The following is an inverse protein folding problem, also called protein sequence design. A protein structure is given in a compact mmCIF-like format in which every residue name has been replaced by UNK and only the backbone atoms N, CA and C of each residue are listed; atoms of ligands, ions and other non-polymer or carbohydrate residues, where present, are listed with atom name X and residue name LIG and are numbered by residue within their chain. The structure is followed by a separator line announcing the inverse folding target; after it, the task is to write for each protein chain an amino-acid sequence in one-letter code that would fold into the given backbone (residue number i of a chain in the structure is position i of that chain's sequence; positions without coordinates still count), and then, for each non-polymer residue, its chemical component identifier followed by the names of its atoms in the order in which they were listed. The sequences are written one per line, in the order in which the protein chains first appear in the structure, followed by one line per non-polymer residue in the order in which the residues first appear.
data_IF_456589282486
#
_entry.id   IF_456589282486
#
_cell.length_a   1.000
_cell.length_b   1.000
_cell.length_c   1.000
_cell.angle_alpha   90.00
_cell.angle_beta   90.00
_cell.angle_gamma   90.00
#
_symmetry.space_group_name_H-M   'P 1'
#
loop_
_entity.id
_entity.type
_entity.pdbx_description
1 polymer ?
#
# COMPACT_ATOMS: atom_id res chain seq x y z
N UNK A 1 -24.50 -10.27 -2.32
CA UNK A 1 -23.87 -11.78 -2.72
C UNK A 1 -22.78 -11.23 -2.28
N UNK A 2 -22.12 -11.89 -0.93
CA UNK A 2 -20.73 -11.76 -0.82
C UNK A 2 -19.75 -12.50 -0.98
N UNK A 3 -18.77 -12.44 -1.37
CA UNK A 3 -17.96 -13.46 -1.80
C UNK A 3 -16.20 -12.81 -0.85
N UNK A 4 -16.51 -13.55 -0.49
CA UNK A 4 -15.15 -13.65 0.67
C UNK A 4 -13.89 -14.30 -0.40
N UNK A 5 -12.81 -13.25 -0.58
CA UNK A 5 -11.63 -13.96 -1.18
C UNK A 5 -11.46 -14.99 -0.36
N UNK A 6 -10.05 -16.06 -1.12
CA UNK A 6 -9.56 -17.31 -0.33
C UNK A 6 -7.86 -17.42 -0.36
N UNK A 7 -6.72 -17.32 0.18
CA UNK A 7 -5.39 -17.17 -0.20
C UNK A 7 -4.64 -18.49 1.12
N UNK A 8 -3.98 -19.19 0.20
CA UNK A 8 -3.02 -19.80 1.38
C UNK A 8 -1.41 -19.76 1.75
N UNK A 9 -1.42 -19.24 3.13
CA UNK A 9 0.07 -18.94 3.58
C UNK A 9 0.64 -20.31 4.84
N UNK A 10 1.81 -20.55 4.53
CA UNK A 10 2.41 -20.96 5.91
C UNK A 10 3.27 -20.73 6.94
N UNK A 11 2.91 -20.52 7.90
CA UNK A 11 3.70 -19.69 9.08
C UNK A 11 4.64 -20.67 10.20
N UNK A 12 5.64 -20.47 10.47
CA UNK A 12 6.39 -21.73 11.69
C UNK A 12 5.63 -21.19 12.94
N UNK A 13 5.22 -21.82 13.88
CA UNK A 13 4.63 -21.78 15.10
C UNK A 13 5.64 -20.74 15.98
N UNK A 14 4.17 -20.18 16.07
CA UNK A 14 4.00 -19.08 17.68
C UNK A 14 2.65 -19.09 17.83
N UNK A 15 2.22 -19.29 18.69
CA UNK A 15 0.90 -19.46 19.27
C UNK A 15 0.39 -17.96 20.03
N UNK A 16 -0.80 -17.66 18.82
CA UNK A 16 -2.03 -16.78 19.64
C UNK A 16 -3.11 -16.91 19.75
N UNK A 17 -4.13 -16.82 20.43
CA UNK A 17 -5.04 -17.49 20.62
C UNK A 17 -6.52 -16.61 19.68
N UNK A 18 -7.05 -17.55 19.10
CA UNK A 18 -8.11 -16.90 18.14
C UNK A 18 -9.78 -17.54 18.91
N UNK A 19 -10.35 -16.85 18.80
CA UNK A 19 -12.10 -16.83 19.21
C UNK A 19 -12.53 -18.49 18.90
N UNK A 20 -13.24 -19.00 20.06
CA UNK A 20 -13.94 -20.33 19.11
C UNK A 20 -15.37 -20.11 18.61
N UNK A 21 -15.51 -20.67 17.65
CA UNK A 21 -17.20 -20.68 17.56
C UNK A 21 -17.64 -21.51 17.68
N UNK A 22 -19.28 -21.74 18.22
CA UNK A 22 -20.02 -23.09 18.35
C UNK A 22 -20.52 -23.78 17.91
N UNK A 23 -19.86 -25.23 18.02
CA UNK A 23 -21.03 -26.00 17.65
C UNK A 23 -22.31 -26.02 17.50
N UNK A 24 -22.96 -26.41 16.44
CA UNK A 24 -24.60 -26.71 16.38
C UNK A 24 -24.20 -28.05 15.86
N UNK A 25 -25.74 -29.08 16.44
CA UNK A 25 -25.18 -30.43 16.56
C UNK A 25 -25.92 -30.63 15.43
N UNK A 26 -25.34 -31.34 14.62
CA UNK A 26 -26.06 -32.03 13.29
C UNK A 26 -27.16 -33.46 14.01
N UNK A 27 -28.37 -33.70 14.00
CA UNK A 27 -29.21 -34.64 14.17
C UNK A 27 -29.13 -36.24 13.69
N UNK A 28 -29.02 -37.84 13.95
CA UNK A 28 -28.89 -38.57 13.23
C UNK A 28 -30.86 -39.12 13.61
N UNK A 29 -30.90 -39.19 11.99
CA UNK A 29 -32.43 -39.77 11.73
C UNK A 29 -31.98 -40.62 10.70
N UNK A 30 -32.66 -42.07 11.23
CA UNK A 30 -32.19 -43.36 10.73
C UNK A 30 -33.03 -44.08 8.82
N UNK A 31 -32.77 -44.31 8.05
CA UNK A 31 -33.49 -44.65 7.12
C UNK A 31 -33.44 -45.69 7.00
N UNK A 32 -34.73 -46.65 6.87
CA UNK A 32 -35.15 -48.34 6.76
C UNK A 32 -34.85 -48.46 4.86
N UNK A 33 -34.82 -49.38 4.86
CA UNK A 33 -34.26 -49.49 3.21
C UNK A 33 -35.90 -50.36 2.30
N UNK A 34 -35.91 -49.64 1.47
CA UNK A 34 -36.29 -50.65 0.27
C UNK A 34 -38.00 -49.85 -1.03
N UNK A 35 -37.35 -49.50 -2.01
CA UNK A 35 -38.09 -49.85 -3.68
C UNK A 35 -38.51 -48.18 -3.87
N UNK A 36 -38.69 -47.66 -4.99
CA UNK A 36 -39.26 -48.34 -6.24
C UNK A 36 -38.47 -47.95 -7.48
N UNK A 37 -38.16 -48.39 -8.75
CA UNK A 37 -37.40 -47.73 -9.89
C UNK A 37 -38.78 -47.11 -10.50
N UNK A 38 -38.46 -45.61 -11.09
CA UNK A 38 -39.25 -45.09 -12.06
C UNK A 38 -38.26 -44.19 -13.21
N UNK A 39 -38.08 -44.56 -14.36
CA UNK A 39 -37.08 -43.86 -15.18
C UNK A 39 -38.18 -42.92 -16.08
N UNK A 40 -37.73 -41.76 -15.79
CA UNK A 40 -38.20 -40.00 -15.76
C UNK A 40 -37.09 -40.17 -16.84
N UNK A 41 -37.79 -39.12 -18.22
CA UNK A 41 -37.08 -39.02 -19.28
C UNK A 41 -35.93 -37.93 -19.01
N UNK A 42 -35.17 -38.02 -19.63
CA UNK A 42 -34.02 -37.37 -20.63
C UNK A 42 -33.98 -35.63 -19.84
N UNK A 43 -33.19 -35.53 -18.17
CA UNK A 43 -32.02 -34.57 -18.24
C UNK A 43 -30.87 -34.73 -17.19
N UNK A 44 -29.83 -34.57 -17.80
CA UNK A 44 -28.90 -34.48 -16.01
C UNK A 44 -29.27 -33.43 -15.57
N UNK A 45 -29.63 -33.43 -14.33
CA UNK A 45 -29.34 -31.94 -13.27
C UNK A 45 -28.14 -32.04 -13.31
N UNK A 46 -27.15 -31.21 -13.88
CA UNK A 46 -25.75 -30.97 -13.67
C UNK A 46 -26.56 -29.98 -12.43
N UNK A 47 -26.04 -30.49 -11.39
CA UNK A 47 -25.79 -29.51 -9.66
C UNK A 47 -24.62 -28.65 -9.83
N UNK A 48 -25.07 -27.46 -10.32
CA UNK A 48 -24.52 -26.33 -10.29
C UNK A 48 -23.79 -26.25 -8.46
N UNK A 49 -22.46 -26.66 -8.73
CA UNK A 49 -21.87 -27.30 -7.38
C UNK A 49 -21.24 -26.01 -7.07
N UNK A 50 -22.03 -24.70 -6.30
CA UNK A 50 -21.43 -23.50 -6.44
C UNK A 50 -20.80 -23.96 -4.53
N UNK A 51 -20.75 -25.13 -4.06
CA UNK A 51 -19.56 -25.18 -2.98
C UNK A 51 -18.35 -26.05 -3.29
N UNK A 52 -17.72 -26.29 -4.53
CA UNK A 52 -16.54 -27.55 -4.39
C UNK A 52 -15.58 -26.77 -4.79
N UNK A 53 -15.30 -25.73 -3.94
CA UNK A 53 -13.74 -24.82 -4.16
C UNK A 53 -12.80 -24.51 -2.92
N UNK A 54 -13.81 -25.25 -1.80
CA UNK A 54 -13.35 -24.95 -0.19
C UNK A 54 -13.24 -26.51 0.22
N UNK A 55 -13.39 -27.68 -0.39
CA UNK A 55 -12.95 -28.75 -0.15
C UNK A 55 -11.21 -28.96 -0.29
N UNK A 56 -10.69 -29.31 0.84
CA UNK A 56 -9.34 -29.47 0.95
C UNK A 56 -8.29 -28.73 0.54
N UNK A 57 -8.20 -27.40 2.31
CA UNK A 57 -7.77 -26.74 2.68
C UNK A 57 -6.63 -27.74 3.29
N UNK A 58 -5.10 -28.24 2.87
CA UNK A 58 -4.46 -29.22 3.74
C UNK A 58 -4.09 -28.70 5.00
N UNK A 59 -3.87 -28.81 6.29
CA UNK A 59 -3.85 -28.39 7.28
C UNK A 59 -2.54 -27.74 7.43
N UNK A 60 -1.54 -27.63 6.41
CA UNK A 60 -0.27 -27.00 6.03
C UNK A 60 -0.77 -25.73 5.55
N UNK A 61 -1.66 -25.26 5.10
CA UNK A 61 -2.34 -23.89 4.19
C UNK A 61 -2.86 -22.97 5.12
N UNK A 62 -2.47 -21.78 4.98
CA UNK A 62 -3.26 -20.71 6.32
C UNK A 62 -4.62 -20.06 5.43
N UNK A 63 -5.01 -19.14 5.69
CA UNK A 63 -6.64 -19.03 5.71
C UNK A 63 -6.49 -17.17 5.32
N UNK A 64 -5.69 -16.60 4.54
CA UNK A 64 -5.81 -14.97 4.13
C UNK A 64 -6.68 -14.68 3.25
N UNK A 65 -7.55 -13.65 3.14
CA UNK A 65 -8.61 -12.54 2.41
C UNK A 65 -8.14 -11.42 2.50
N UNK A 66 -7.68 -10.47 1.26
CA UNK A 66 -7.43 -9.26 1.68
C UNK A 66 -7.51 -8.57 0.05
N UNK A 67 -8.15 -7.46 0.26
CA UNK A 67 -7.28 -6.58 -1.21
C UNK A 67 -6.32 -5.70 -1.11
N UNK A 68 -5.42 -5.93 -2.13
CA UNK A 68 -3.94 -6.13 -1.83
C UNK A 68 -3.47 -4.75 -3.07
N UNK A 69 -4.53 -4.36 -4.11
CA UNK A 69 -4.45 -3.20 -4.59
C UNK A 69 -5.65 -2.39 -4.89
N UNK A 70 -5.22 -1.28 -4.69
CA UNK A 70 -6.24 -0.10 -5.19
C UNK A 70 -7.95 -0.34 -5.91
N UNK A 71 -7.02 -1.03 -7.45
CA UNK A 71 -8.24 -1.37 -8.14
C UNK A 71 -8.93 -2.95 -7.88
N UNK A 72 -10.15 -2.94 -7.83
CA UNK A 72 -10.66 -4.15 -7.42
C UNK A 72 -10.64 -5.14 -8.84
N UNK A 73 -10.13 -6.20 -9.02
CA UNK A 73 -10.59 -7.47 -10.16
C UNK A 73 -11.70 -7.63 -10.08
N UNK A 74 -12.15 -7.65 -11.63
CA UNK A 74 -13.46 -8.00 -11.96
C UNK A 74 -14.06 -9.25 -11.99
N UNK A 75 -12.73 -10.20 -11.72
CA UNK A 75 -12.63 -12.12 -11.35
C UNK A 75 -12.40 -11.83 -10.02
N UNK A 76 -12.43 -12.96 -9.22
CA UNK A 76 -11.37 -13.12 -8.18
C UNK A 76 -9.99 -13.98 -8.67
N UNK A 77 -9.34 -13.94 -8.52
CA UNK A 77 -7.96 -14.37 -9.00
C UNK A 77 -7.42 -15.15 -7.54
N UNK A 78 -7.01 -16.44 -7.91
CA UNK A 78 -6.36 -17.50 -6.55
C UNK A 78 -5.08 -17.94 -6.71
N UNK A 79 -4.13 -16.70 -6.32
CA UNK A 79 -2.53 -16.80 -6.82
C UNK A 79 -2.27 -18.19 -5.67
N UNK A 80 -1.35 -18.83 -6.31
CA UNK A 80 -0.61 -20.01 -5.23
C UNK A 80 0.62 -19.89 -5.61
N UNK A 81 1.51 -20.32 -4.39
CA UNK A 81 3.13 -20.04 -4.84
C UNK A 81 3.91 -18.99 -4.47
N UNK A 82 2.89 -17.76 -3.84
CA UNK A 82 3.70 -16.75 -3.11
C UNK A 82 4.16 -17.72 -1.54
N UNK A 83 5.49 -17.19 -1.22
CA UNK A 83 5.49 -17.95 -0.01
C UNK A 83 6.65 -16.54 0.79
N UNK A 84 6.93 -15.80 -0.19
CA UNK A 84 7.55 -14.46 1.38
C UNK A 84 6.91 -13.00 0.64
N UNK A 85 6.85 -12.26 1.30
CA UNK A 85 6.21 -10.51 1.11
C UNK A 85 6.65 -10.12 -0.24
N UNK A 86 8.16 -10.15 -0.27
CA UNK A 86 8.69 -9.86 -1.74
C UNK A 86 8.02 -10.64 -2.84
N UNK A 87 7.33 -11.66 -2.80
CA UNK A 87 6.48 -12.24 -3.84
C UNK A 87 5.27 -12.27 -4.28
N UNK A 88 4.65 -11.88 -2.85
CA UNK A 88 3.30 -10.67 -3.47
C UNK A 88 3.56 -9.24 -3.76
N UNK A 89 4.34 -8.00 -3.26
CA UNK A 89 4.55 -7.08 -3.93
C UNK A 89 5.53 -7.55 -5.54
N UNK A 90 6.17 -8.02 -6.02
CA UNK A 90 6.38 -8.56 -7.28
C UNK A 90 5.05 -8.98 -8.28
N UNK A 91 4.08 -10.00 -7.30
CA UNK A 91 3.12 -10.00 -8.48
C UNK A 91 1.94 -8.67 -8.44
N UNK A 92 1.37 -8.41 -7.16
CA UNK A 92 0.36 -7.29 -7.28
C UNK A 92 1.19 -5.68 -7.27
N UNK A 93 2.23 -5.54 -7.68
CA UNK A 93 2.68 -4.18 -8.09
C UNK A 93 2.44 -3.05 -7.38
N UNK A 94 1.54 -3.20 -6.78
CA UNK A 94 0.89 -1.93 -5.72
C UNK A 94 0.93 -0.74 -6.15
N UNK A 95 0.44 0.26 -6.80
CA UNK A 95 0.66 1.87 -7.03
C UNK A 95 -0.41 2.56 -6.56
N UNK A 96 -0.24 3.57 -6.28
CA UNK A 96 -1.60 4.71 -6.08
C UNK A 96 -1.02 5.97 -6.38
N UNK A 97 -2.04 6.66 -7.58
CA UNK A 97 -2.42 8.20 -7.60
C UNK A 97 -2.14 8.86 -6.43
N UNK A 98 -1.52 10.09 -6.57
CA UNK A 98 -1.48 10.84 -5.32
C UNK A 98 -1.57 11.96 -5.58
N UNK A 99 -2.20 12.97 -5.60
CA UNK A 99 -2.73 14.79 -6.07
C UNK A 99 -1.74 15.24 -4.49
N UNK A 100 -0.97 16.40 -5.11
CA UNK A 100 -0.08 17.39 -4.54
C UNK A 100 -0.53 18.88 -4.72
N UNK A 101 -1.19 19.70 -3.53
CA UNK A 101 -1.30 21.33 -4.03
C UNK A 101 -0.29 22.04 -3.46
N UNK A 102 0.24 23.37 -4.59
CA UNK A 102 1.68 23.67 -4.27
C UNK A 102 1.11 24.95 -3.31
N UNK A 103 2.17 25.90 -2.75
CA UNK A 103 1.62 26.67 -2.58
C UNK A 103 1.06 27.99 -3.50
N UNK A 104 1.57 27.68 -4.71
CA UNK A 104 0.77 28.73 -5.45
C UNK A 104 -0.76 27.83 -5.77
N UNK A 105 -1.01 27.01 -5.70
CA UNK A 105 -2.44 26.74 -6.24
C UNK A 105 -2.86 25.53 -7.30
N UNK A 106 -1.35 25.44 -7.56
CA UNK A 106 -0.94 24.29 -8.68
C UNK A 106 -1.31 22.74 -8.44
N UNK A 107 -2.22 21.60 -8.98
CA UNK A 107 -2.08 20.42 -8.46
C UNK A 107 -0.70 19.75 -8.96
N UNK A 108 -0.14 19.11 -8.61
CA UNK A 108 0.22 18.05 -9.39
C UNK A 108 0.04 16.80 -8.90
N UNK A 109 0.45 15.59 -9.97
CA UNK A 109 -0.61 14.21 -9.58
C UNK A 109 1.01 13.40 -9.73
N UNK A 110 1.36 12.65 -8.92
CA UNK A 110 2.50 11.85 -8.91
C UNK A 110 1.72 10.11 -8.58
N UNK A 111 2.73 9.32 -9.14
CA UNK A 111 1.93 8.16 -8.97
C UNK A 111 3.30 6.79 -7.92
N UNK A 112 2.95 6.67 -7.04
CA UNK A 112 3.94 5.63 -6.26
C UNK A 112 3.52 4.47 -6.12
N UNK A 113 5.33 4.17 -6.58
CA UNK A 113 4.44 2.34 -6.68
C UNK A 113 5.94 1.83 -5.51
N UNK A 114 5.36 0.65 -5.05
CA UNK A 114 5.86 -0.11 -3.77
C UNK A 114 6.44 -1.42 -4.10
N UNK A 115 7.64 -1.64 -3.27
CA UNK A 115 8.11 -3.04 -4.20
C UNK A 115 8.06 -3.70 -2.85
N UNK A 116 8.21 -3.15 -1.42
CA UNK A 116 8.54 -3.70 -0.52
C UNK A 116 8.22 -2.70 1.02
N UNK A 117 7.98 -3.26 2.04
CA UNK A 117 7.45 -2.96 3.68
C UNK A 117 8.20 -1.47 3.84
N UNK A 118 8.89 -0.72 3.36
CA UNK A 118 10.16 -0.10 3.66
C UNK A 118 9.86 1.51 2.45
N UNK A 119 9.08 0.84 1.77
CA UNK A 119 8.57 1.89 0.92
C UNK A 119 7.79 2.90 1.30
N UNK A 120 6.91 2.08 2.21
CA UNK A 120 5.63 3.13 3.23
C UNK A 120 6.31 4.03 4.25
N UNK A 121 7.56 4.10 4.46
CA UNK A 121 8.13 4.79 5.27
C UNK A 121 8.33 6.11 4.64
N UNK A 122 7.75 7.16 5.14
CA UNK A 122 7.83 8.40 5.25
C UNK A 122 9.04 9.29 4.47
N UNK A 123 10.20 8.74 5.37
CA UNK A 123 11.85 8.69 4.09
C UNK A 123 11.65 8.39 2.85
N UNK A 124 11.20 6.99 2.78
CA UNK A 124 11.29 6.29 1.05
C UNK A 124 10.12 6.93 0.36
N UNK A 125 8.61 7.41 0.71
CA UNK A 125 8.02 8.42 0.45
C UNK A 125 8.22 9.39 -0.29
N UNK A 126 9.26 10.19 0.86
CA UNK A 126 10.14 11.68 0.29
C UNK A 126 10.80 11.30 -1.19
N UNK A 127 11.62 10.17 -0.78
CA UNK A 127 12.74 10.13 -1.52
C UNK A 127 12.37 9.34 -2.94
N UNK A 128 11.23 8.74 -2.88
CA UNK A 128 10.62 7.97 -3.93
C UNK A 128 9.56 9.23 -4.93
N UNK A 129 9.44 10.30 -4.70
CA UNK A 129 8.48 10.95 -5.04
C UNK A 129 9.31 12.47 -5.58
N UNK A 130 9.23 13.00 -7.04
CA UNK A 130 10.27 13.97 -7.38
C UNK A 130 9.77 15.34 -6.45
N UNK A 131 8.51 15.69 -6.41
CA UNK A 131 8.07 16.69 -5.96
C UNK A 131 8.27 17.14 -4.04
N UNK A 132 8.34 15.68 -3.29
CA UNK A 132 8.34 15.82 -2.19
C UNK A 132 9.71 15.92 -1.83
N UNK A 133 10.68 15.07 -2.66
CA UNK A 133 12.08 15.35 -2.62
C UNK A 133 12.74 16.83 -2.76
N UNK A 134 11.96 17.34 -3.71
CA UNK A 134 12.75 18.73 -4.46
C UNK A 134 12.27 19.64 -3.01
N UNK A 135 11.14 19.48 -2.33
CA UNK A 135 10.61 20.29 -1.03
C UNK A 135 11.68 20.02 -0.06
N UNK A 136 12.17 18.78 0.19
CA UNK A 136 13.02 18.03 1.02
C UNK A 136 14.23 18.92 1.10
N UNK A 137 14.87 19.06 -0.61
CA UNK A 137 16.13 19.84 -0.45
C UNK A 137 16.14 21.13 -0.02
N UNK A 138 15.15 21.89 -0.73
CA UNK A 138 15.34 23.17 -0.22
C UNK A 138 14.96 23.39 1.02
N UNK A 139 13.99 22.61 1.65
CA UNK A 139 14.23 23.25 3.46
C UNK A 139 15.81 22.24 4.09
N UNK A 140 15.75 21.84 3.19
CA UNK A 140 17.51 21.46 3.87
C UNK A 140 18.52 22.55 3.48
N UNK A 141 18.68 22.83 2.12
CA UNK A 141 19.36 24.25 2.08
C UNK A 141 18.75 25.57 2.72
N UNK A 142 17.96 25.73 2.72
CA UNK A 142 17.30 27.15 3.56
C UNK A 142 17.83 26.59 5.45
N UNK A 143 17.96 25.32 5.85
CA UNK A 143 18.41 25.35 7.36
C UNK A 143 19.83 25.68 7.30
N UNK A 144 20.48 25.20 6.02
CA UNK A 144 21.97 25.12 5.73
C UNK A 144 22.47 26.62 6.02
N UNK A 145 21.77 27.66 5.40
CA UNK A 145 21.85 28.77 5.24
C UNK A 145 21.21 29.72 6.28
N UNK A 146 20.12 29.16 7.22
CA UNK A 146 20.12 30.28 8.31
C UNK A 146 21.01 29.44 9.49
N UNK A 147 21.41 28.47 9.33
CA UNK A 147 22.83 28.13 10.49
C UNK A 147 24.00 29.10 10.51
N UNK A 148 24.37 29.07 8.77
CA UNK A 148 25.36 30.15 8.24
C UNK A 148 25.16 31.34 8.98
N UNK A 149 24.08 32.30 8.80
CA UNK A 149 23.69 33.11 8.90
C UNK A 149 23.53 33.73 10.91
N UNK A 150 22.93 32.56 11.37
CA UNK A 150 23.27 32.83 12.66
C UNK A 150 24.69 32.34 13.52
N UNK A 151 25.35 31.57 12.64
CA UNK A 151 26.71 31.16 13.48
C UNK A 151 27.84 31.90 13.13
N UNK A 152 27.69 32.91 11.81
CA UNK A 152 28.95 33.67 11.45
C UNK A 152 28.40 34.93 12.48
N UNK A 153 29.04 35.49 13.30
CA UNK A 153 29.13 36.67 13.89
C UNK A 153 28.90 38.03 12.93
N UNK A 154 30.08 37.79 12.21
CA UNK A 154 29.53 39.00 10.95
C UNK A 154 28.71 38.85 10.38
N UNK A 155 28.02 37.97 9.83
CA UNK A 155 27.04 37.88 8.69
C UNK A 155 25.79 38.73 9.93
N UNK A 156 25.66 37.98 11.10
CA UNK A 156 24.29 38.54 12.26
C UNK A 156 24.94 40.12 12.33
N UNK A 157 26.30 40.26 12.93
CA UNK A 157 26.05 42.14 12.67
C UNK A 157 25.48 42.56 11.69
N UNK A 158 25.78 42.27 10.17
CA UNK A 158 25.49 42.64 8.79
C UNK A 158 24.48 42.52 8.42
N UNK A 159 23.45 41.87 9.11
CA UNK A 159 21.83 41.66 9.24
C UNK A 159 21.03 42.31 10.16
N UNK A 160 21.68 42.72 11.27
CA UNK A 160 21.32 43.72 12.47
C UNK A 160 21.07 45.19 12.06
N UNK A 161 22.23 45.59 10.98
CA UNK A 161 21.59 46.89 10.45
C UNK A 161 20.85 46.97 8.92
N UNK A 162 20.16 47.71 9.41
CA UNK A 162 19.20 47.79 7.62
C UNK A 162 19.66 48.14 6.85
N UNK A 163 20.88 48.86 7.01
CA UNK A 163 21.56 49.91 5.40
C UNK A 163 22.42 48.59 5.28
N UNK A 164 23.24 47.49 6.12
CA UNK A 164 24.16 46.85 5.19
C UNK A 164 23.28 45.54 5.17
N UNK A 165 22.12 45.10 5.34
CA UNK A 165 21.32 44.24 5.16
C UNK A 165 20.28 44.57 3.71
N UNK A 166 20.30 45.57 3.21
CA UNK A 166 19.57 46.16 2.02
C UNK A 166 21.08 46.40 1.14
N UNK A 167 22.55 46.33 1.39
CA UNK A 167 23.21 46.05 0.42
C UNK A 167 23.32 44.66 0.24
N UNK A 168 23.36 43.30 1.49
CA UNK A 168 23.49 42.32 0.96
C UNK A 168 22.59 41.79 0.40
N UNK A 169 21.52 41.87 0.42
CA UNK A 169 20.24 41.63 -0.41
C UNK A 169 20.52 41.91 -1.78
N UNK A 170 20.74 43.07 -2.17
CA UNK A 170 21.12 43.58 -3.61
C UNK A 170 21.76 42.67 -3.99
N UNK A 171 23.35 42.94 -3.78
CA UNK A 171 24.10 41.70 -4.20
C UNK A 171 24.05 40.28 -4.47
N UNK A 172 22.67 40.01 -3.29
CA UNK A 172 22.55 38.08 -4.09
C UNK A 172 21.60 38.33 -4.74
N UNK A 173 20.54 39.56 -5.13
CA UNK A 173 19.46 39.99 -6.03
C UNK A 173 20.75 39.82 -7.90
N UNK A 174 21.92 40.35 -7.22
CA UNK A 174 22.42 40.71 -8.67
C UNK A 174 23.03 39.56 -9.48
N UNK A 175 24.21 38.60 -8.49
CA UNK A 175 23.95 37.23 -8.62
C UNK A 175 23.27 36.37 -8.51
N UNK A 176 21.98 36.54 -8.48
CA UNK A 176 20.97 35.61 -9.05
C UNK A 176 20.54 35.40 -10.47
N UNK A 177 20.23 37.29 -10.73
CA UNK A 177 20.54 37.59 -12.01
C UNK A 177 21.24 37.52 -12.84
N UNK A 178 22.62 37.37 -12.27
CA UNK A 178 23.83 36.71 -13.21
C UNK A 178 23.42 35.11 -13.94
N UNK A 179 22.77 34.52 -12.72
CA UNK A 179 22.32 33.35 -12.72
C UNK A 179 21.81 32.45 -13.92
N UNK A 180 20.75 33.74 -13.87
CA UNK A 180 19.29 33.29 -14.94
C UNK A 180 19.60 33.37 -16.25
N UNK A 181 21.12 33.87 -16.50
CA UNK A 181 21.36 34.27 -18.00
C UNK A 181 22.57 33.41 -18.84
#
# INVERSE_FOLDING_TARGET
MFFIRIFFINFPNKKYTIFTLSKSKINQKNINIMAMFEYGVGGNEVKVDANEAIHFIQENRALLVSKLTIDEPFVPEVVKGLKNEEDVFRHFQPSVGVQHETEDGTIIDEEFRFNNLGDFTPKKLTENSEYLKKIQIEQEQYNKILRQLKNNKILKTILENEQTKGALVQVLKDVAKELEK
#
